data_IF_062619676355
#
_entry.id   IF_062619676355
#
_cell.length_a   1.000
_cell.length_b   1.000
_cell.length_c   1.000
_cell.angle_alpha   90.00
_cell.angle_beta   90.00
_cell.angle_gamma   90.00
#
_symmetry.space_group_name_H-M   'P 1'
#
loop_
_entity.id
_entity.type
_entity.pdbx_description
1 polymer ?
#
# COMPACT_ATOMS: atom_id res chain seq x y z
N UNK A 1 -14.71 -21.65 -1.06
CA UNK A 1 -13.87 -21.19 1.04
C UNK A 1 -13.16 -22.19 1.22
N UNK A 2 -12.23 -22.28 0.78
CA UNK A 2 -10.62 -22.60 0.90
C UNK A 2 -9.62 -21.36 0.65
N UNK A 3 -10.00 -20.32 1.41
CA UNK A 3 -8.93 -19.13 0.99
C UNK A 3 -8.01 -18.37 2.16
N UNK A 4 -8.37 -18.73 3.30
CA UNK A 4 -7.40 -18.38 4.89
C UNK A 4 -6.89 -18.91 4.89
N UNK A 5 -5.82 -19.92 4.35
CA UNK A 5 -5.43 -21.29 4.73
C UNK A 5 -3.90 -20.67 3.81
N UNK A 6 -4.38 -20.45 2.68
CA UNK A 6 -3.16 -20.29 1.69
C UNK A 6 -2.74 -18.81 1.42
N UNK A 7 -3.21 -17.89 1.79
CA UNK A 7 -3.11 -16.21 1.86
C UNK A 7 -1.80 -16.35 2.92
N UNK A 8 -1.89 -17.07 4.31
CA UNK A 8 -1.70 -16.75 5.18
C UNK A 8 -0.40 -17.43 4.90
N UNK A 9 -0.24 -18.84 4.25
CA UNK A 9 1.02 -19.38 3.71
C UNK A 9 2.03 -18.48 2.76
N UNK A 10 1.12 -17.46 2.13
CA UNK A 10 1.87 -16.39 1.40
C UNK A 10 2.35 -15.20 1.92
N UNK A 11 1.62 -14.77 2.75
CA UNK A 11 2.24 -13.71 3.73
C UNK A 11 3.28 -14.59 4.31
N UNK A 12 3.39 -15.36 5.24
CA UNK A 12 4.66 -16.16 5.85
C UNK A 12 5.45 -16.52 5.23
N UNK A 13 5.85 -16.82 3.62
CA UNK A 13 6.63 -16.83 2.90
C UNK A 13 7.35 -15.80 2.63
N UNK A 14 6.63 -14.28 2.88
CA UNK A 14 7.16 -13.51 2.41
C UNK A 14 7.84 -12.79 3.28
N UNK A 15 7.72 -13.18 4.89
CA UNK A 15 8.18 -12.61 5.89
C UNK A 15 9.36 -12.53 6.14
N UNK A 16 10.50 -11.82 6.73
CA UNK A 16 11.42 -12.21 6.56
C UNK A 16 11.87 -11.47 8.16
N UNK A 17 12.43 -12.72 9.20
CA UNK A 17 12.69 -12.24 10.58
C UNK A 17 14.22 -11.64 10.60
N UNK A 18 14.39 -10.17 10.76
CA UNK A 18 15.95 -9.61 11.12
C UNK A 18 15.96 -8.78 12.86
N UNK A 19 16.97 -9.45 13.57
CA UNK A 19 16.71 -8.89 14.39
C UNK A 19 16.08 -8.40 15.94
N UNK A 20 15.25 -9.81 15.64
CA UNK A 20 13.66 -9.18 16.10
C UNK A 20 12.72 -8.57 15.84
N UNK A 21 12.59 -8.32 14.47
CA UNK A 21 11.73 -7.40 13.71
C UNK A 21 11.50 -7.97 12.46
N UNK A 22 10.05 -8.63 12.01
CA UNK A 22 9.75 -8.59 10.96
C UNK A 22 9.61 -7.91 10.21
N UNK A 23 9.97 -8.27 8.60
CA UNK A 23 9.58 -7.47 7.27
C UNK A 23 9.39 -8.48 6.29
N UNK A 24 8.25 -7.92 5.18
CA UNK A 24 8.16 -8.13 4.08
C UNK A 24 9.68 -8.01 3.46
N UNK A 25 9.97 -9.37 2.31
CA UNK A 25 10.77 -9.39 1.21
C UNK A 25 9.93 -9.26 -0.46
N UNK A 26 9.41 -9.13 -0.68
CA UNK A 26 8.36 -9.15 -2.18
C UNK A 26 9.52 -10.07 -3.39
N UNK A 27 10.65 -9.82 -3.13
CA UNK A 27 11.44 -10.15 -4.03
C UNK A 27 11.71 -12.01 -3.46
N UNK A 28 11.28 -12.32 -2.87
CA UNK A 28 12.31 -13.40 -2.31
C UNK A 28 11.02 -14.55 -2.64
N UNK A 29 9.68 -14.11 -2.93
CA UNK A 29 8.50 -15.07 -3.54
C UNK A 29 7.77 -14.16 -4.25
N UNK A 30 8.19 -13.98 -5.73
CA UNK A 30 7.62 -12.94 -6.85
C UNK A 30 5.57 -13.66 -7.02
N UNK A 31 6.09 -14.85 -6.70
CA UNK A 31 4.57 -15.76 -7.02
C UNK A 31 3.48 -15.46 -5.56
N UNK A 32 3.97 -15.85 -4.76
CA UNK A 32 3.11 -15.01 -3.25
C UNK A 32 2.90 -13.70 -3.22
N UNK A 33 4.08 -12.77 -3.70
CA UNK A 33 3.86 -11.55 -3.26
C UNK A 33 2.88 -11.02 -4.52
N UNK A 34 2.61 -11.64 -5.94
CA UNK A 34 1.39 -11.25 -6.97
C UNK A 34 0.55 -11.86 -6.35
N UNK A 35 0.31 -12.74 -5.69
CA UNK A 35 -1.25 -13.30 -5.36
C UNK A 35 -1.85 -12.59 -3.62
N UNK A 36 -0.49 -12.30 -3.09
CA UNK A 36 -1.05 -11.33 -2.31
C UNK A 36 -1.29 -9.90 -2.33
N UNK A 37 -0.86 -9.09 -3.41
CA UNK A 37 -1.22 -7.82 -3.96
C UNK A 37 -2.27 -7.65 -4.65
N UNK A 38 -2.70 -9.02 -5.33
CA UNK A 38 -4.20 -9.13 -6.39
C UNK A 38 -5.38 -9.64 -5.13
N UNK A 39 -4.84 -9.68 -3.84
CA UNK A 39 -6.10 -10.26 -3.00
C UNK A 39 -6.27 -8.52 -2.39
N UNK A 40 -5.27 -8.03 -1.78
CA UNK A 40 -5.38 -6.28 -1.53
C UNK A 40 -6.29 -5.54 -3.02
N UNK A 41 -5.88 -6.06 -4.05
CA UNK A 41 -6.27 -5.30 -5.15
C UNK A 41 -7.85 -5.42 -5.31
N UNK A 42 -8.00 -6.91 -5.13
CA UNK A 42 -9.98 -7.27 -5.07
C UNK A 42 -10.26 -6.14 -3.92
N UNK A 43 -9.46 -6.24 -2.42
CA UNK A 43 -10.46 -5.78 -1.60
C UNK A 43 -10.54 -4.18 -1.98
N UNK A 44 -9.76 -3.74 -2.73
CA UNK A 44 -9.73 -1.74 -2.66
C UNK A 44 -10.76 -1.85 -4.05
N UNK A 45 -11.12 -2.97 -4.81
CA UNK A 45 -12.02 -2.45 -6.00
C UNK A 45 -13.53 -1.31 -5.45
N UNK A 46 -13.67 -2.23 -4.16
CA UNK A 46 -14.59 -1.73 -3.83
C UNK A 46 -14.66 0.43 -3.50
N UNK A 47 -13.80 0.80 -3.34
CA UNK A 47 -13.45 1.67 -3.15
C UNK A 47 -13.05 2.73 -4.51
N UNK A 48 -13.73 2.10 -5.64
CA UNK A 48 -13.23 2.57 -6.72
C UNK A 48 -11.98 3.45 -7.36
N UNK A 49 -10.63 3.18 -6.59
CA UNK A 49 -9.22 3.97 -6.89
C UNK A 49 -8.72 4.34 -8.29
N UNK A 50 -8.55 5.67 -8.71
CA UNK A 50 -8.37 5.81 -9.53
C UNK A 50 -6.33 5.79 -9.66
N UNK A 51 -5.86 6.22 -8.72
CA UNK A 51 -4.37 6.10 -8.68
C UNK A 51 -3.77 5.04 -7.74
N UNK A 52 -2.85 4.47 -7.44
CA UNK A 52 -2.42 3.29 -6.64
C UNK A 52 -0.90 4.20 -6.01
N UNK A 53 -0.78 4.74 -4.61
CA UNK A 53 0.13 5.49 -4.10
C UNK A 53 1.52 4.68 -3.70
N UNK A 54 2.26 4.70 -3.35
CA UNK A 54 3.38 4.03 -2.38
C UNK A 54 4.58 5.16 -1.59
N UNK A 55 5.05 4.50 -1.03
CA UNK A 55 6.04 5.41 -0.43
C UNK A 55 7.38 4.94 -1.63
N UNK A 56 8.47 5.32 -0.98
CA UNK A 56 9.90 5.91 -2.24
C UNK A 56 10.36 4.69 -1.47
N UNK A 57 10.18 2.97 -1.12
CA UNK A 57 11.22 2.14 -0.48
C UNK A 57 10.81 1.03 -1.70
N UNK A 58 12.14 -0.13 -1.70
CA UNK A 58 11.90 -1.08 -3.03
C UNK A 58 10.71 -1.99 -2.67
N UNK A 59 10.30 -2.58 -1.39
CA UNK A 59 8.69 -3.25 -1.30
C UNK A 59 7.87 -2.49 -1.56
N UNK A 60 7.71 -1.29 -0.80
CA UNK A 60 6.38 -0.01 -1.54
C UNK A 60 5.86 -0.18 -2.69
N UNK A 61 7.47 -0.02 -3.57
CA UNK A 61 7.02 0.11 -5.11
C UNK A 61 6.96 -1.08 -5.48
N UNK A 62 7.20 -2.27 -5.50
CA UNK A 62 7.08 -3.72 -5.88
C UNK A 62 5.31 -3.82 -5.74
N UNK A 63 5.16 -3.46 -4.08
CA UNK A 63 3.51 -3.91 -4.15
C UNK A 63 2.36 -3.07 -4.76
N UNK A 64 3.21 -1.63 -4.78
CA UNK A 64 2.33 -0.67 -5.64
C UNK A 64 1.98 -0.52 -7.13
N UNK A 65 3.27 -1.42 -7.42
CA UNK A 65 3.24 -2.23 -8.78
C UNK A 65 2.40 -3.38 -9.39
N UNK A 66 2.48 -4.25 -8.32
CA UNK A 66 1.45 -5.47 -8.38
C UNK A 66 0.12 -4.97 -8.52
N UNK A 67 0.15 -4.43 -7.29
CA UNK A 67 -2.05 -4.14 -6.62
C UNK A 67 -1.91 -2.60 -8.21
N UNK A 68 -1.20 -2.01 -8.84
CA UNK A 68 -1.37 -1.00 -9.76
C UNK A 68 -2.30 -1.57 -11.18
N UNK A 69 -1.16 -2.86 -11.12
CA UNK A 69 -1.11 -3.93 -12.28
C UNK A 69 -2.80 -4.69 -12.12
N UNK A 70 -2.90 -5.07 -11.01
CA UNK A 70 -4.14 -5.87 -11.25
C UNK A 70 -5.41 -4.72 -10.90
N UNK A 71 -5.07 -3.57 -10.69
CA UNK A 71 -6.29 -2.55 -10.78
C UNK A 71 -6.64 -2.17 -12.03
N UNK A 72 -5.75 -2.04 -12.86
CA UNK A 72 -5.80 -1.50 -14.48
C UNK A 72 -5.63 0.12 -14.24
N UNK A 73 -4.66 1.04 -12.97
CA UNK A 73 -4.44 2.44 -12.86
C UNK A 73 -3.29 2.75 -12.56
N UNK A 74 -3.02 3.50 -13.27
CA UNK A 74 -1.45 4.41 -12.88
C UNK A 74 -0.94 4.15 -11.27
N UNK A 75 0.41 4.28 -11.24
CA UNK A 75 0.79 4.39 -9.89
C UNK A 75 1.55 5.83 -10.03
N UNK A 76 1.75 5.73 -8.64
CA UNK A 76 2.53 7.35 -8.25
C UNK A 76 3.17 6.53 -6.98
N UNK A 77 4.43 7.65 -7.24
CA UNK A 77 5.25 7.18 -5.90
C UNK A 77 5.14 8.79 -4.65
N UNK A 78 5.54 8.37 -3.30
CA UNK A 78 5.45 9.71 -2.48
C UNK A 78 6.81 9.65 -1.54
N UNK A 79 7.55 10.78 -1.98
CA UNK A 79 8.42 10.54 -1.32
C UNK A 79 8.76 12.01 0.03
N UNK A 80 9.45 11.25 1.06
CA UNK A 80 9.09 12.15 2.41
C UNK A 80 10.99 12.79 2.43
N UNK A 81 11.12 14.21 1.82
CA UNK A 81 12.72 14.65 2.13
C UNK A 81 12.54 15.58 2.68
N UNK A 82 13.35 15.77 3.39
CA UNK A 82 13.48 16.97 4.44
C UNK A 82 12.25 17.65 5.25
N UNK A 83 11.79 16.48 5.76
CA UNK A 83 9.79 16.79 6.07
C UNK A 83 9.13 17.14 5.10
N UNK A 84 9.07 17.34 4.02
CA UNK A 84 8.06 17.70 3.03
C UNK A 84 7.64 16.52 1.87
N UNK A 85 6.54 16.22 1.96
CA UNK A 85 5.94 14.86 1.25
C UNK A 85 5.73 15.50 -0.41
N UNK A 86 6.40 15.11 -1.16
CA UNK A 86 5.60 15.12 -2.49
C UNK A 86 5.18 13.45 -2.95
N UNK A 87 4.77 14.29 -4.74
CA UNK A 87 4.05 12.72 -5.34
C UNK A 87 5.42 12.92 -6.22
N UNK A 88 6.00 11.99 -6.80
CA UNK A 88 7.03 12.07 -7.66
C UNK A 88 6.26 12.50 -9.22
N UNK A 89 4.60 12.31 -9.61
CA UNK A 89 4.33 12.10 -10.73
C UNK A 89 3.39 13.12 -10.24
N UNK A 90 2.58 14.07 -11.05
CA UNK A 90 1.35 15.15 -10.87
C UNK A 90 -0.08 13.77 -11.38
N UNK A 91 -0.92 14.22 -10.79
CA UNK A 91 -2.11 13.40 -10.53
C UNK A 91 -2.74 13.84 -11.46
N UNK A 92 -3.97 13.07 -12.07
CA UNK A 92 -5.19 13.90 -12.51
C UNK A 92 -5.74 14.40 -11.65
N UNK A 93 -6.85 15.53 -11.33
CA UNK A 93 -7.51 16.44 -11.24
C UNK A 93 -8.89 15.09 -10.20
N UNK A 94 -9.27 15.49 -8.96
CA UNK A 94 -10.13 14.72 -7.93
C UNK A 94 -9.33 13.12 -8.43
N UNK A 95 -8.37 12.64 -8.34
CA UNK A 95 -8.33 11.57 -8.00
C UNK A 95 -8.41 10.67 -6.94
N UNK A 96 -8.90 9.64 -6.83
CA UNK A 96 -9.14 9.08 -6.08
C UNK A 96 -7.65 7.84 -5.37
N UNK A 97 -7.21 8.35 -4.39
CA UNK A 97 -5.57 7.35 -4.20
C UNK A 97 -6.12 6.56 -3.33
N UNK A 98 -5.77 5.27 -3.39
CA UNK A 98 -4.95 4.27 -2.18
C UNK A 98 -3.46 4.32 -2.04
N UNK A 99 -3.28 4.59 -0.95
CA UNK A 99 -2.09 4.01 -0.76
C UNK A 99 -1.57 2.72 0.23
N UNK A 100 -0.53 2.40 -0.48
CA UNK A 100 0.00 0.81 -0.50
C UNK A 100 1.08 0.97 0.42
N UNK A 101 1.45 -0.16 1.07
CA UNK A 101 2.37 -0.26 1.72
C UNK A 101 2.64 -2.17 1.97
N UNK A 102 3.88 -2.89 2.01
CA UNK A 102 3.60 -4.02 3.27
C UNK A 102 3.21 -3.76 4.55
N UNK A 103 3.92 -2.31 5.21
CA UNK A 103 3.55 -1.91 6.82
C UNK A 103 3.81 -0.76 6.49
N UNK A 104 2.55 0.09 7.84
CA UNK A 104 2.94 1.45 8.23
C UNK A 104 3.45 1.39 9.15
N UNK A 105 4.21 2.77 9.09
CA UNK A 105 4.73 3.05 10.60
C UNK A 105 4.59 4.66 10.78
N UNK A 106 5.11 5.16 12.23
CA UNK A 106 4.74 6.26 13.21
C UNK A 106 5.34 7.32 12.04
N UNK A 107 7.08 7.03 11.10
CA UNK A 107 7.31 7.47 10.30
C UNK A 107 6.86 7.90 8.83
N UNK A 108 5.51 7.42 8.50
CA UNK A 108 4.69 7.05 7.14
C UNK A 108 3.06 7.26 7.64
N UNK A 109 3.79 8.41 8.02
CA UNK A 109 1.70 8.69 8.25
C UNK A 109 1.41 8.47 7.71
N UNK A 110 -0.54 8.14 7.39
CA UNK A 110 -1.21 7.93 6.43
C UNK A 110 -1.78 9.05 6.79
N UNK A 111 -1.71 9.84 7.73
CA UNK A 111 -2.93 11.19 7.82
C UNK A 111 -2.13 12.70 6.94
N UNK A 112 -0.90 12.63 7.12
CA UNK A 112 -0.54 13.50 6.13
C UNK A 112 -0.51 13.22 4.79
N UNK A 113 -0.38 12.11 4.16
CA UNK A 113 -0.69 12.12 2.87
C UNK A 113 -2.07 12.04 2.26
N UNK A 114 -3.10 12.00 3.42
CA UNK A 114 -4.87 12.30 3.39
C UNK A 114 -4.55 13.84 3.37
N UNK A 115 -4.36 14.96 4.29
CA UNK A 115 -4.03 15.99 4.24
C UNK A 115 -3.74 16.70 3.47
N UNK A 116 -2.70 16.14 2.78
CA UNK A 116 -1.93 16.50 1.57
C UNK A 116 -2.74 16.60 0.22
N UNK A 117 -3.10 15.18 -0.03
CA UNK A 117 -4.22 15.19 -1.04
C UNK A 117 -5.86 16.13 -1.18
N UNK A 118 -6.09 16.57 -0.01
CA UNK A 118 -7.31 17.15 0.28
C UNK A 118 -6.87 18.51 -0.20
N UNK A 119 -5.85 19.15 0.13
CA UNK A 119 -5.84 20.44 0.07
C UNK A 119 -5.34 20.57 -1.55
N UNK A 120 -4.65 19.17 -2.69
CA UNK A 120 -4.87 19.59 -3.86
C UNK A 120 -6.43 18.79 -4.90
N UNK A 121 -7.35 18.97 -4.33
CA UNK A 121 -8.66 18.24 -5.35
C UNK A 121 -8.46 16.96 -5.29
N UNK A 122 -7.72 16.12 -4.36
CA UNK A 122 -7.40 14.91 -4.41
C UNK A 122 -8.24 14.01 -3.17
N UNK A 123 -8.09 12.77 -2.84
CA UNK A 123 -8.84 11.93 -2.01
C UNK A 123 -7.93 11.01 -1.72
N UNK A 124 -7.47 10.64 -0.04
CA UNK A 124 -7.27 9.37 -0.06
C UNK A 124 -8.22 8.01 0.51
N UNK A 125 -8.70 7.55 -0.60
CA UNK A 125 -10.14 6.44 -0.37
C UNK A 125 -10.09 5.24 0.24
N UNK A 126 -8.31 5.20 0.64
CA UNK A 126 -7.81 3.80 1.29
C UNK A 126 -6.58 3.64 1.76
N UNK A 127 -6.03 3.71 2.79
CA UNK A 127 -5.05 2.80 3.28
C UNK A 127 -4.90 1.08 3.21
N UNK A 128 -3.78 0.47 2.73
CA UNK A 128 -3.87 -0.89 2.75
C UNK A 128 -2.64 -1.18 2.85
N UNK A 129 -3.04 -2.20 3.53
CA UNK A 129 -1.07 -3.03 4.14
C UNK A 129 -1.19 -4.66 4.25
N UNK A 130 -0.29 -4.99 4.22
CA UNK A 130 -0.16 -6.72 4.12
C UNK A 130 -0.20 -7.19 5.85
N UNK A 131 0.44 -6.06 6.86
CA UNK A 131 0.38 -6.39 7.99
C UNK A 131 0.06 -5.29 8.72
N UNK A 132 -0.91 -5.15 9.76
CA UNK A 132 -1.21 -4.50 11.05
C UNK A 132 -0.29 -3.91 11.39
N UNK A 133 -0.20 -2.30 10.66
CA UNK A 133 0.70 -0.83 11.18
C UNK A 133 0.09 -0.33 12.71
N UNK A 134 0.50 0.59 13.36
CA UNK A 134 -0.27 1.44 14.37
C UNK A 134 -0.86 2.51 13.02
N UNK A 135 -2.19 2.38 13.37
CA UNK A 135 -3.48 2.84 12.65
C UNK A 135 -3.82 4.39 13.11
N UNK A 136 -4.01 5.26 11.70
CA UNK A 136 -4.69 6.52 12.28
C UNK A 136 -5.98 6.55 11.65
N UNK A 137 -6.85 7.18 13.35
CA UNK A 137 -8.21 7.47 13.32
C UNK A 137 -9.25 7.76 12.10
N UNK A 138 -8.78 7.83 10.81
CA UNK A 138 -9.77 9.01 10.17
C UNK A 138 -9.95 8.42 8.28
N UNK A 139 -9.19 7.45 8.33
CA UNK A 139 -8.84 6.81 6.78
C UNK A 139 -9.34 5.27 7.05
N UNK A 140 -10.05 4.92 5.46
CA UNK A 140 -10.21 3.58 5.59
C UNK A 140 -9.19 2.66 5.64
N UNK A 141 -8.82 1.86 6.72
CA UNK A 141 -7.86 0.50 6.49
C UNK A 141 -8.33 -0.69 6.35
N UNK A 142 -7.24 -1.64 5.65
CA UNK A 142 -7.27 -2.68 5.57
C UNK A 142 -6.11 -3.33 5.45
N UNK A 143 -6.36 -4.43 6.10
CA UNK A 143 -4.90 -5.40 6.51
C UNK A 143 -5.17 -7.02 6.15
N UNK A 144 -4.17 -7.56 5.50
CA UNK A 144 -4.06 -8.82 5.28
C UNK A 144 -4.14 -10.04 6.09
N UNK A 145 -3.27 -9.71 7.20
CA UNK A 145 -2.39 -10.18 8.28
C UNK A 145 -3.13 -10.29 9.44
#
# INVERSE_FOLDING_TARGET
>A
MTEPTTLQAQLDSLTISEDGASRFDLVLDPAAATAVGETLAERARQYEPTVVLSWASEDDIVLAHIVASALGVPRAVVELDLGLITISRPLPSGSRAVLVAPQFSAERPIGSIATMLETRDHRLVLAAALASGHDSDATPFITLS
#
